data_IF_589081867489
#
_entry.id   IF_589081867489
#
_cell.length_a   1.000
_cell.length_b   1.000
_cell.length_c   1.000
_cell.angle_alpha   90.00
_cell.angle_beta   90.00
_cell.angle_gamma   90.00
#
_symmetry.space_group_name_H-M   'P 1'
#
loop_
_entity.id
_entity.type
_entity.pdbx_description
1 polymer ?
#
# COMPACT_ATOMS: atom_id res chain seq x y z
N UNK A 1 -16.98 8.72 -6.43
CA UNK A 1 -16.46 10.81 -6.74
C UNK A 1 -16.90 11.20 -5.37
N UNK A 2 -16.78 10.72 -4.27
CA UNK A 2 -17.34 11.71 -3.08
C UNK A 2 -15.91 12.02 -2.39
N UNK A 3 -14.98 11.12 -1.95
CA UNK A 3 -13.99 11.30 -1.35
C UNK A 3 -12.90 12.45 -2.11
N UNK A 4 -12.85 12.61 -3.55
CA UNK A 4 -11.83 13.53 -4.28
C UNK A 4 -12.63 14.30 -3.97
N UNK A 5 -14.21 14.88 -4.21
CA UNK A 5 -14.41 15.85 -4.47
C UNK A 5 -14.51 17.03 -2.93
N UNK A 6 -14.50 16.07 -2.04
CA UNK A 6 -14.28 16.54 -0.45
C UNK A 6 -13.27 16.48 -0.12
N UNK A 7 -12.58 16.36 -0.95
CA UNK A 7 -10.46 16.49 -0.51
C UNK A 7 -10.15 15.32 0.88
N UNK A 8 -11.13 14.51 0.57
CA UNK A 8 -11.00 13.14 2.00
C UNK A 8 -9.95 12.56 1.34
N UNK A 9 -9.34 11.69 2.34
CA UNK A 9 -8.03 10.62 1.96
C UNK A 9 -8.85 9.80 1.20
N UNK A 10 -8.09 8.97 0.45
CA UNK A 10 -8.40 8.59 -1.15
C UNK A 10 -7.20 6.98 -0.50
N UNK A 11 -7.04 5.92 -0.53
CA UNK A 11 -6.19 5.51 -0.65
C UNK A 11 -6.92 4.01 -1.48
N UNK A 12 -5.96 3.80 -2.88
CA UNK A 12 -6.59 2.26 -3.67
C UNK A 12 -5.69 1.63 -3.38
N UNK A 13 -5.95 0.11 -3.57
CA UNK A 13 -4.83 -1.00 -3.48
C UNK A 13 -5.49 -1.86 -4.65
N UNK A 14 -4.27 -1.77 -5.67
CA UNK A 14 -4.87 -2.37 -6.98
C UNK A 14 -4.10 -3.81 -6.63
N UNK A 15 -5.06 -4.86 -7.25
CA UNK A 15 -4.00 -6.18 -7.25
C UNK A 15 -4.34 -6.84 -8.82
N UNK A 16 -3.45 -6.59 -9.84
CA UNK A 16 -3.34 -7.28 -11.35
C UNK A 16 -1.72 -6.80 -11.42
N UNK A 17 -1.40 -8.14 -12.56
CA UNK A 17 -0.49 -8.41 -12.98
C UNK A 17 -0.76 -9.03 -14.50
N UNK A 18 -0.27 -8.89 -15.68
CA UNK A 18 0.70 -7.58 -16.12
C UNK A 18 -0.32 -6.32 -16.06
N UNK A 19 0.37 -5.02 -15.68
CA UNK A 19 -0.40 -4.24 -15.76
C UNK A 19 -1.02 -3.69 -17.19
N UNK A 20 -2.00 -3.43 -18.04
CA UNK A 20 -2.26 -2.99 -19.73
C UNK A 20 -1.67 -1.45 -19.07
N UNK A 21 -1.58 -0.30 -20.25
CA UNK A 21 -1.44 1.27 -20.39
C UNK A 21 -2.91 1.84 -19.62
N UNK A 22 -3.62 0.94 -19.77
CA UNK A 22 -5.27 1.94 -18.91
C UNK A 22 -4.81 1.65 -17.49
N UNK A 23 -4.34 0.41 -17.05
CA UNK A 23 -4.70 0.37 -15.67
C UNK A 23 -3.46 1.33 -15.36
N UNK A 24 -1.93 1.93 -15.80
CA UNK A 24 -1.43 2.61 -15.53
C UNK A 24 -1.76 4.46 -15.84
N UNK A 25 -2.04 4.51 -16.75
CA UNK A 25 -2.67 5.79 -16.90
C UNK A 25 -3.75 6.11 -16.26
N UNK A 26 -4.57 5.31 -15.63
CA UNK A 26 -5.61 5.19 -14.76
C UNK A 26 -5.27 5.91 -13.05
N UNK A 27 -4.47 4.90 -12.59
CA UNK A 27 -3.78 4.77 -11.53
C UNK A 27 -2.44 6.12 -11.32
N UNK A 28 -1.82 6.79 -12.81
CA UNK A 28 -1.21 7.91 -13.04
C UNK A 28 -2.22 9.32 -12.59
N UNK A 29 -3.43 9.18 -13.44
CA UNK A 29 -4.22 10.29 -12.95
C UNK A 29 -4.84 10.34 -11.39
N UNK A 30 -5.24 9.06 -10.35
CA UNK A 30 -5.31 9.34 -9.30
C UNK A 30 -4.49 9.64 -8.25
N UNK A 31 -3.27 9.30 -8.67
CA UNK A 31 -2.46 9.68 -8.02
C UNK A 31 -1.61 11.05 -8.05
N UNK A 32 -1.86 11.65 -9.22
CA UNK A 32 -2.13 13.19 -9.56
C UNK A 32 -3.02 13.91 -8.94
N UNK A 33 -4.11 13.48 -8.52
CA UNK A 33 -5.27 13.66 -7.35
C UNK A 33 -5.13 13.89 -6.16
N UNK A 34 -3.89 13.54 -5.70
CA UNK A 34 -3.51 12.71 -4.49
C UNK A 34 -3.98 11.96 -3.68
N UNK A 35 -4.59 10.76 -4.78
CA UNK A 35 -5.08 9.25 -4.21
C UNK A 35 -3.78 8.33 -3.85
N UNK A 36 -3.55 7.85 -2.41
CA UNK A 36 -2.88 6.92 -2.26
C UNK A 36 -2.69 5.83 -3.26
N UNK A 37 -2.23 5.57 -4.18
CA UNK A 37 -1.68 4.29 -4.99
C UNK A 37 -1.02 3.54 -4.25
N UNK A 38 -1.77 2.34 -3.99
CA UNK A 38 -0.96 1.51 -2.95
C UNK A 38 -1.27 -0.02 -3.31
N UNK A 39 -0.28 -0.85 -4.58
CA UNK A 39 -0.59 -2.19 -5.03
C UNK A 39 -0.13 -3.31 -3.87
N UNK A 40 -0.94 -4.16 -4.17
CA UNK A 40 -0.91 -5.36 -3.03
C UNK A 40 0.05 -6.42 -3.36
N UNK A 41 1.15 -5.36 -3.63
CA UNK A 41 3.10 -6.08 -4.11
C UNK A 41 3.58 -5.57 -2.24
N UNK A 42 3.42 -7.12 -1.54
CA UNK A 42 4.15 -7.15 -0.08
C UNK A 42 5.52 -7.47 -0.46
N UNK A 43 6.35 -7.07 0.45
CA UNK A 43 7.70 -7.41 0.75
C UNK A 43 8.52 -8.13 1.26
N UNK A 44 9.68 -8.43 1.31
CA UNK A 44 9.79 -9.69 1.54
C UNK A 44 11.27 -9.59 2.65
N UNK A 45 11.40 -8.11 2.50
CA UNK A 45 12.77 -7.78 3.65
C UNK A 45 12.71 -8.28 5.25
N UNK A 46 11.43 -8.82 5.71
CA UNK A 46 11.34 -8.88 7.16
C UNK A 46 10.93 -10.49 7.16
N UNK A 47 11.34 -11.42 5.45
CA UNK A 47 11.86 -12.67 5.78
C UNK A 47 10.34 -13.49 6.24
N UNK A 48 9.38 -13.45 6.03
CA UNK A 48 7.99 -14.02 5.61
C UNK A 48 8.32 -15.24 5.73
N UNK A 49 7.14 -16.01 6.96
CA UNK A 49 7.38 -17.51 6.79
C UNK A 49 5.85 -17.63 6.90
N UNK A 50 4.66 -17.15 6.79
CA UNK A 50 3.09 -17.52 6.57
C UNK A 50 2.35 -16.41 5.36
N UNK A 51 1.56 -16.83 5.02
CA UNK A 51 0.63 -16.13 3.56
C UNK A 51 0.14 -14.77 4.65
N UNK A 52 -0.34 -14.90 5.83
CA UNK A 52 -0.79 -14.04 6.47
C UNK A 52 0.50 -12.77 6.80
N UNK A 53 2.07 -13.15 7.26
CA UNK A 53 2.38 -12.14 7.20
C UNK A 53 3.00 -11.32 5.99
N UNK A 54 2.25 -11.52 4.31
CA UNK A 54 2.30 -11.23 4.04
C UNK A 54 1.44 -10.23 3.32
N UNK A 55 -0.10 -10.40 4.19
CA UNK A 55 -0.88 -10.04 4.02
C UNK A 55 -1.14 -8.85 5.50
N UNK A 56 -0.47 -9.21 6.15
CA UNK A 56 -0.40 -8.39 7.14
C UNK A 56 0.83 -7.05 7.03
N UNK A 57 1.98 -7.30 5.94
CA UNK A 57 2.59 -6.41 5.35
C UNK A 57 1.84 -5.06 4.61
N UNK A 58 1.05 -5.50 3.74
CA UNK A 58 0.10 -5.06 2.93
C UNK A 58 -0.79 -4.01 3.93
N UNK A 59 -1.34 -5.04 5.16
CA UNK A 59 -2.37 -3.98 5.64
C UNK A 59 -1.23 -2.91 6.88
N UNK A 60 -0.70 -3.11 7.11
CA UNK A 60 0.15 -1.92 7.24
C UNK A 60 1.18 -1.02 6.93
N UNK A 61 0.97 -1.69 5.70
CA UNK A 61 1.33 -0.33 4.71
C UNK A 61 -0.08 0.98 4.55
N UNK A 62 -1.39 0.24 4.35
CA UNK A 62 -2.41 0.65 4.38
C UNK A 62 -2.83 1.76 6.14
N UNK A 63 -2.54 1.13 7.25
CA UNK A 63 -2.75 1.72 8.24
C UNK A 63 -1.50 3.00 8.67
N UNK A 64 -0.68 2.86 8.20
CA UNK A 64 0.44 3.73 7.95
C UNK A 64 -0.16 5.21 7.53
N UNK A 65 -0.69 4.77 6.23
CA UNK A 65 -1.10 6.12 5.11
C UNK A 65 -2.47 6.40 6.01
N UNK A 66 -2.82 5.67 6.89
CA UNK A 66 -4.53 5.98 7.20
C UNK A 66 -3.82 7.10 8.44
N UNK A 67 -2.96 6.86 9.12
CA UNK A 67 -2.24 7.32 10.63
C UNK A 67 -3.17 6.69 11.83
N UNK A 68 -3.27 5.13 11.39
CA UNK A 68 -3.49 4.44 12.79
C UNK A 68 -2.69 3.63 13.08
N UNK A 69 -2.02 3.69 14.45
CA UNK A 69 -1.33 2.41 15.51
C UNK A 69 -1.60 1.08 14.76
N UNK A 70 -0.20 0.36 14.74
CA UNK A 70 -0.64 -1.27 14.98
C UNK A 70 0.54 -1.95 15.28
N UNK A 71 0.87 -3.06 15.22
CA UNK A 71 2.07 -4.30 15.76
C UNK A 71 1.92 -5.17 14.77
N UNK A 72 1.96 -4.90 13.56
CA UNK A 72 1.47 -6.11 12.27
C UNK A 72 2.80 -6.07 11.55
N UNK A 73 3.64 -5.25 11.39
CA UNK A 73 4.88 -5.18 10.75
C UNK A 73 5.81 -4.27 11.12
N UNK A 74 7.45 -4.92 11.68
CA UNK A 74 8.32 -4.25 11.99
C UNK A 74 9.13 -3.10 11.30
N UNK A 75 8.72 -2.00 11.77
CA UNK A 75 8.93 -0.90 10.74
C UNK A 75 10.95 -1.09 10.37
N UNK A 76 11.12 -0.91 9.27
CA UNK A 76 12.67 -0.59 9.17
C UNK A 76 13.48 0.27 9.44
N UNK A 77 14.38 -0.10 10.81
CA UNK A 77 15.17 1.05 11.02
C UNK A 77 16.64 1.45 10.64
N UNK A 78 16.79 0.60 9.35
CA UNK A 78 18.15 0.24 9.09
C UNK A 78 19.29 0.17 9.30
N UNK A 79 18.72 -0.58 10.81
CA UNK A 79 19.64 -1.99 11.19
C UNK A 79 19.91 -3.34 10.68
N UNK A 80 20.89 -3.48 10.34
CA UNK A 80 20.44 -5.59 9.95
C UNK A 80 19.84 -6.06 11.26
N UNK A 81 18.70 -6.62 10.38
CA UNK A 81 18.14 -7.82 11.01
C UNK A 81 18.78 -8.79 11.02
N UNK A 82 20.04 -9.42 11.89
CA UNK A 82 20.26 -10.61 12.56
C UNK A 82 19.20 -11.84 12.03
#
# INVERSE_FOLDING_TARGET
MVALKERRPLIVVPREAPFATVHLENMTKLSNWGVVVLPASPGFYHKPKTIEDLVDFVVARILDQMGVEHNLSQRWTGEEVQ
#
